data_IF_982716853733
#
_entry.id   IF_982716853733
#
_cell.length_a   1.000
_cell.length_b   1.000
_cell.length_c   1.000
_cell.angle_alpha   90.00
_cell.angle_beta   90.00
_cell.angle_gamma   90.00
#
_symmetry.space_group_name_H-M   'P 1'
#
loop_
_entity.id
_entity.type
_entity.pdbx_description
1 polymer ?
#
# COMPACT_ATOMS: atom_id res chain seq x y z
N UNK A 1 14.74 16.36 1.41
CA UNK A 1 13.14 16.59 2.27
C UNK A 1 12.55 15.95 1.20
N UNK A 2 11.72 14.48 1.50
CA UNK A 2 11.21 13.30 1.08
C UNK A 2 9.68 14.26 0.34
N UNK A 3 9.91 15.05 -1.21
CA UNK A 3 8.46 15.20 -1.57
C UNK A 3 7.62 14.43 -0.75
N UNK A 4 6.43 14.95 -0.59
CA UNK A 4 5.03 14.51 -0.31
C UNK A 4 4.96 14.13 -1.66
N UNK A 5 5.14 12.77 -1.89
CA UNK A 5 3.93 12.30 -2.94
C UNK A 5 2.46 12.01 -2.59
N UNK A 6 1.56 13.24 -3.62
CA UNK A 6 0.15 12.84 -3.74
C UNK A 6 0.33 11.37 -4.17
N UNK A 7 -0.02 10.68 -3.68
CA UNK A 7 -0.38 9.60 -4.20
C UNK A 7 -2.22 9.61 -4.19
N UNK A 8 -2.68 9.94 -5.35
CA UNK A 8 -4.00 9.89 -5.92
C UNK A 8 -4.56 8.48 -6.30
N UNK A 9 -4.58 7.91 -5.15
CA UNK A 9 -5.72 6.38 -5.26
C UNK A 9 -6.92 6.30 -5.39
N UNK A 10 -7.11 6.50 -6.90
CA UNK A 10 -8.74 6.42 -7.56
C UNK A 10 -8.87 5.18 -7.21
N UNK A 11 -8.77 3.60 -6.61
CA UNK A 11 -8.93 2.86 -6.78
C UNK A 11 -9.96 2.88 -4.76
N UNK A 12 -11.00 2.05 -5.18
CA UNK A 12 -11.44 2.18 -3.56
C UNK A 12 -10.56 1.02 -2.74
N UNK A 13 -10.95 1.41 -1.44
CA UNK A 13 -10.77 0.23 -0.84
C UNK A 13 -11.04 -1.55 -0.97
N UNK A 14 -12.74 -1.85 -1.31
CA UNK A 14 -13.02 -2.48 -2.26
C UNK A 14 -11.85 -3.33 -3.25
N UNK A 15 -11.79 -2.73 -4.58
CA UNK A 15 -11.07 -2.90 -5.49
C UNK A 15 -9.71 -3.36 -4.95
N UNK A 16 -9.38 -2.66 -4.27
CA UNK A 16 -7.82 -3.25 -3.94
C UNK A 16 -7.79 -4.45 -3.10
N UNK A 17 -8.30 -4.68 -2.36
CA UNK A 17 -9.18 -5.73 -1.59
C UNK A 17 -9.59 -6.74 -2.44
N UNK A 18 -9.90 -6.40 -3.84
CA UNK A 18 -10.22 -8.35 -4.42
C UNK A 18 -8.97 -8.25 -5.30
N UNK A 19 -8.41 -6.93 -6.03
CA UNK A 19 -6.56 -6.72 -6.65
C UNK A 19 -6.02 -8.07 -5.34
N UNK A 20 -6.04 -7.40 -4.28
CA UNK A 20 -4.83 -8.51 -3.52
C UNK A 20 -5.47 -9.97 -3.70
N UNK A 21 -6.41 -10.30 -3.95
CA UNK A 21 -6.83 -11.98 -3.59
C UNK A 21 -6.38 -12.28 -5.16
N UNK A 22 -6.44 -11.96 -6.07
CA UNK A 22 -6.29 -12.05 -7.51
C UNK A 22 -4.65 -11.97 -7.78
N UNK A 23 -3.89 -11.00 -6.93
CA UNK A 23 -2.16 -11.01 -6.99
C UNK A 23 -1.73 -12.22 -7.08
N UNK A 24 -1.05 -12.62 -8.42
CA UNK A 24 0.05 -13.75 -8.23
C UNK A 24 1.24 -13.64 -7.52
N UNK A 25 1.60 -12.49 -7.60
CA UNK A 25 2.86 -12.19 -7.28
C UNK A 25 3.39 -11.71 -5.98
N UNK A 26 4.58 -12.41 -5.02
CA UNK A 26 4.74 -11.20 -3.76
C UNK A 26 4.83 -9.56 -3.66
N UNK A 27 5.81 -9.61 -4.93
CA UNK A 27 5.64 -8.69 -4.69
C UNK A 27 4.51 -7.63 -5.89
N UNK A 28 3.32 -8.00 -5.39
CA UNK A 28 2.01 -7.54 -6.14
C UNK A 28 1.19 -7.18 -5.47
N UNK A 29 1.05 -8.81 -4.40
CA UNK A 29 0.71 -8.28 -2.98
C UNK A 29 1.03 -7.37 -2.19
N UNK A 30 2.49 -7.01 -1.92
CA UNK A 30 3.03 -6.18 -1.21
C UNK A 30 2.80 -4.51 -1.49
N UNK A 31 2.84 -4.70 -2.84
CA UNK A 31 2.03 -2.83 -3.57
C UNK A 31 0.74 -2.67 -3.49
N UNK A 32 0.11 -3.87 -3.50
CA UNK A 32 -1.32 -4.17 -3.09
C UNK A 32 -1.83 -3.11 -1.74
N UNK A 33 -1.17 -3.93 -0.93
CA UNK A 33 -0.98 -3.85 0.58
C UNK A 33 -0.96 -2.96 1.19
N UNK A 34 0.40 -2.12 0.49
CA UNK A 34 0.61 -0.74 0.47
C UNK A 34 -0.47 0.34 0.27
N UNK A 35 -1.16 0.52 -1.04
CA UNK A 35 -2.19 0.84 -1.54
C UNK A 35 -3.26 0.95 -0.57
N UNK A 36 -3.81 -0.46 0.18
CA UNK A 36 -4.83 -0.14 0.80
C UNK A 36 -4.29 0.40 2.04
N UNK A 37 -3.33 0.11 3.11
CA UNK A 37 -2.83 0.78 3.76
C UNK A 37 -3.02 2.40 3.89
N UNK A 38 -2.41 2.66 2.71
CA UNK A 38 -2.60 3.91 2.31
C UNK A 38 -4.32 4.73 2.12
N UNK A 39 -5.10 3.55 1.73
CA UNK A 39 -6.35 4.66 1.31
C UNK A 39 -7.37 4.33 2.62
N UNK A 40 -7.21 3.36 2.89
CA UNK A 40 -7.93 2.76 4.68
C UNK A 40 -7.66 3.72 5.63
N UNK A 41 -6.59 4.58 5.48
CA UNK A 41 -5.64 5.65 6.61
C UNK A 41 -5.04 4.77 7.49
N UNK A 42 -4.79 3.62 7.17
CA UNK A 42 -4.27 2.97 8.37
C UNK A 42 -2.83 3.47 8.70
N UNK A 43 -2.11 3.88 7.34
CA UNK A 43 -1.03 4.18 7.16
C UNK A 43 -1.22 5.84 6.66
N UNK A 44 -0.36 6.61 7.06
CA UNK A 44 -0.56 8.20 6.83
C UNK A 44 0.47 8.47 5.34
N UNK A 45 1.58 7.97 5.40
CA UNK A 45 2.57 7.55 4.41
C UNK A 45 2.82 6.33 3.65
N UNK A 46 3.85 6.38 3.10
CA UNK A 46 4.43 5.61 2.46
C UNK A 46 5.27 4.74 3.38
N UNK A 47 6.10 5.93 4.05
CA UNK A 47 7.25 4.98 4.93
C UNK A 47 6.48 4.66 6.11
N UNK A 48 5.01 4.83 6.83
CA UNK A 48 4.55 4.47 7.36
C UNK A 48 4.02 2.60 7.32
N UNK A 49 3.61 3.14 6.03
CA UNK A 49 3.03 1.86 5.18
C UNK A 49 4.06 0.57 4.88
N UNK A 50 4.59 1.39 4.51
CA UNK A 50 6.15 0.23 4.42
C UNK A 50 6.93 -0.22 5.74
N UNK A 51 7.27 0.29 6.75
CA UNK A 51 7.23 0.07 7.77
C UNK A 51 6.72 -1.40 8.65
N UNK A 52 4.71 -0.71 8.67
CA UNK A 52 3.99 -2.28 8.69
C UNK A 52 4.11 -3.08 7.92
N UNK A 53 4.39 -2.89 6.00
CA UNK A 53 4.35 -4.14 5.76
C UNK A 53 6.14 -5.01 6.28
N UNK A 54 7.27 -4.41 6.80
CA UNK A 54 7.93 -4.84 7.09
C UNK A 54 9.00 -4.93 6.26
N UNK A 55 9.39 -4.25 5.31
CA UNK A 55 9.84 -3.58 4.26
C UNK A 55 11.17 -3.20 4.63
N UNK A 56 11.03 -2.97 5.79
CA UNK A 56 12.00 -2.44 6.34
C UNK A 56 13.09 -3.75 8.06
N UNK A 57 12.82 -4.81 7.38
CA UNK A 57 13.33 -6.57 8.01
C UNK A 57 14.45 -5.95 6.96
N UNK A 58 16.03 -6.05 7.55
CA UNK A 58 16.91 -6.14 6.86
C UNK A 58 17.52 -7.42 7.90
#
# INVERSE_FOLDING_TARGET
MAGVYKLDITETEADLKQRLRHAKTASDKERLQLLYLLKSGQAKTVQAAATLLARHRI
#
